data_IF_616050886027
#
_entry.id   IF_616050886027
#
_cell.length_a   1.000
_cell.length_b   1.000
_cell.length_c   1.000
_cell.angle_alpha   90.00
_cell.angle_beta   90.00
_cell.angle_gamma   90.00
#
_symmetry.space_group_name_H-M   'P 1'
#
loop_
_entity.id
_entity.type
_entity.pdbx_description
1 polymer ?
#
# COMPACT_ATOMS: atom_id res chain seq x y z
N UNK A 1 82.08 55.13 13.14
CA UNK A 1 80.66 54.82 12.66
C UNK A 1 80.35 53.57 13.46
N UNK A 2 79.05 53.64 14.23
CA UNK A 2 78.74 52.22 14.58
C UNK A 2 77.28 52.17 14.32
N UNK A 3 76.78 51.23 13.71
CA UNK A 3 75.15 51.44 13.23
C UNK A 3 74.61 50.42 14.10
N UNK A 4 73.97 50.86 14.96
CA UNK A 4 72.66 50.30 15.79
C UNK A 4 71.91 49.28 14.94
N UNK A 5 72.30 47.97 15.40
CA UNK A 5 70.91 46.94 14.64
C UNK A 5 69.40 46.90 15.11
N UNK A 6 68.23 46.76 14.16
CA UNK A 6 67.20 47.08 14.68
C UNK A 6 66.58 45.95 15.56
N UNK A 7 65.68 46.28 16.47
CA UNK A 7 64.54 45.45 17.10
C UNK A 7 63.64 44.67 16.34
N UNK A 8 63.44 44.41 15.40
CA UNK A 8 62.71 43.53 14.46
C UNK A 8 62.20 42.38 14.89
N UNK A 9 62.42 41.95 15.88
CA UNK A 9 61.63 40.69 15.89
C UNK A 9 60.67 40.18 17.47
N UNK A 10 60.69 41.85 18.25
CA UNK A 10 59.41 41.47 19.08
C UNK A 10 58.21 41.42 18.64
N UNK A 11 57.66 42.05 17.42
CA UNK A 11 56.59 42.39 17.11
C UNK A 11 55.81 41.31 16.43
N UNK A 12 56.81 40.68 15.73
CA UNK A 12 55.87 39.33 14.96
C UNK A 12 55.81 38.16 15.84
N UNK A 13 56.56 37.93 17.05
CA UNK A 13 56.01 37.29 17.96
C UNK A 13 54.54 37.53 18.83
N UNK A 14 54.68 38.48 19.37
CA UNK A 14 53.24 39.33 19.70
C UNK A 14 52.20 38.77 18.91
N UNK A 15 52.01 39.17 17.52
CA UNK A 15 51.07 38.67 16.36
C UNK A 15 51.26 37.49 16.47
N UNK A 16 51.71 36.26 16.61
CA UNK A 16 51.45 34.74 16.70
C UNK A 16 51.29 34.66 17.88
N UNK A 17 51.67 35.20 19.18
CA UNK A 17 50.97 34.95 20.40
C UNK A 17 49.53 34.91 20.26
N UNK A 18 48.92 36.47 19.64
CA UNK A 18 47.46 36.94 19.66
C UNK A 18 46.54 35.39 18.79
N UNK A 19 47.60 35.41 17.61
CA UNK A 19 47.23 34.45 17.06
C UNK A 19 46.43 32.85 17.33
N UNK A 20 47.66 32.93 18.17
CA UNK A 20 47.29 31.57 18.96
C UNK A 20 46.34 31.37 19.98
N UNK A 21 46.08 32.36 21.32
CA UNK A 21 44.94 32.56 22.11
C UNK A 21 44.17 32.42 21.34
N UNK A 22 43.25 33.70 20.27
CA UNK A 22 42.52 33.15 18.94
C UNK A 22 42.02 32.20 19.19
N UNK A 23 42.93 31.31 18.35
CA UNK A 23 42.73 29.39 17.93
C UNK A 23 42.51 29.02 19.05
N UNK A 24 43.22 29.34 20.40
CA UNK A 24 42.59 28.27 21.87
C UNK A 24 41.05 28.97 21.86
N UNK A 25 40.83 29.96 22.26
CA UNK A 25 39.15 30.39 22.32
C UNK A 25 38.22 30.04 21.32
N UNK A 26 38.63 29.94 19.66
CA UNK A 26 38.20 29.15 18.87
C UNK A 26 37.54 27.65 19.09
N UNK A 27 38.84 26.93 19.59
CA UNK A 27 38.61 25.56 19.76
C UNK A 27 38.02 25.19 20.72
N UNK A 28 38.27 25.97 21.72
CA UNK A 28 37.26 26.04 23.61
C UNK A 28 35.61 25.93 23.26
N UNK A 29 35.41 27.24 22.20
CA UNK A 29 33.96 27.34 21.64
C UNK A 29 33.20 26.06 20.95
N UNK A 30 33.98 25.80 19.84
CA UNK A 30 33.63 24.43 19.04
C UNK A 30 33.64 23.02 20.56
N UNK A 31 34.45 22.98 20.95
CA UNK A 31 34.65 22.25 22.41
C UNK A 31 32.70 22.12 23.24
N UNK A 32 32.77 23.65 23.79
CA UNK A 32 31.41 23.76 23.98
C UNK A 32 30.83 23.74 23.45
N UNK A 33 29.82 23.73 22.25
CA UNK A 33 29.39 23.43 21.29
C UNK A 33 29.04 22.04 21.26
N UNK A 34 30.02 21.40 20.85
CA UNK A 34 30.14 20.03 20.39
C UNK A 34 29.43 19.37 21.89
N UNK A 35 30.18 19.67 23.28
CA UNK A 35 29.35 18.95 24.41
C UNK A 35 27.85 19.58 24.78
N UNK A 36 27.29 20.86 24.37
CA UNK A 36 26.27 21.06 24.65
C UNK A 36 25.10 20.10 23.29
N UNK A 37 25.65 20.02 22.09
CA UNK A 37 24.89 19.33 21.05
C UNK A 37 25.10 17.84 21.53
N UNK A 38 25.85 17.36 22.18
CA UNK A 38 25.69 16.16 22.80
C UNK A 38 24.95 15.50 23.87
N UNK A 39 24.57 17.06 24.84
CA UNK A 39 23.25 16.79 25.37
C UNK A 39 22.22 17.18 25.31
N UNK A 40 21.78 17.72 24.21
CA UNK A 40 20.26 17.99 23.85
C UNK A 40 19.66 16.84 23.50
N UNK A 41 18.51 16.84 24.25
CA UNK A 41 17.42 16.05 24.58
C UNK A 41 16.22 16.15 23.37
N UNK A 42 15.74 15.59 23.27
CA UNK A 42 14.58 15.45 22.36
C UNK A 42 13.25 16.37 23.17
N UNK A 43 12.79 17.17 22.75
CA UNK A 43 12.05 17.96 23.68
C UNK A 43 10.20 17.92 23.01
N UNK A 44 9.93 17.77 21.48
CA UNK A 44 9.06 17.50 20.79
C UNK A 44 8.78 16.38 19.88
N UNK A 45 7.72 15.14 19.82
CA UNK A 45 7.87 14.70 19.09
C UNK A 45 6.40 14.65 18.07
N UNK A 46 6.74 14.65 16.71
CA UNK A 46 5.37 15.02 15.76
C UNK A 46 5.61 13.39 14.62
N UNK A 47 4.63 13.44 14.79
CA UNK A 47 4.12 11.93 13.74
C UNK A 47 3.26 13.11 12.66
N UNK A 48 3.81 12.34 10.93
CA UNK A 48 2.80 12.67 10.21
C UNK A 48 2.46 12.16 9.13
N UNK A 49 1.22 11.33 8.90
CA UNK A 49 1.12 10.54 7.44
C UNK A 49 0.43 9.05 8.25
N UNK A 50 0.22 8.65 8.93
CA UNK A 50 -0.51 7.59 10.02
C UNK A 50 -1.90 7.99 9.79
N UNK A 51 -2.37 6.84 9.69
CA UNK A 51 -4.26 6.97 9.54
C UNK A 51 -4.65 5.97 10.03
N UNK A 52 -4.36 4.91 10.27
CA UNK A 52 -4.52 3.24 11.07
C UNK A 52 -3.26 3.19 12.26
N UNK A 53 -2.30 3.57 12.21
CA UNK A 53 -1.27 3.47 13.14
C UNK A 53 -1.21 4.53 14.49
N UNK A 54 -1.62 3.67 15.15
CA UNK A 54 -1.70 5.30 16.64
C UNK A 54 0.24 6.17 16.94
N UNK A 55 -0.17 7.21 16.75
CA UNK A 55 1.12 8.14 17.68
C UNK A 55 2.03 7.04 18.00
N UNK A 56 1.36 6.45 19.34
CA UNK A 56 1.89 6.29 20.86
C UNK A 56 2.25 4.58 19.88
N UNK A 57 1.89 3.71 19.49
CA UNK A 57 2.44 2.72 18.48
C UNK A 57 4.09 3.12 17.96
N UNK A 58 3.71 4.12 16.69
CA UNK A 58 5.29 4.46 16.70
C UNK A 58 6.26 4.82 17.07
N UNK A 59 5.69 5.32 18.28
CA UNK A 59 6.95 5.93 19.22
C UNK A 59 7.24 5.00 20.05
N UNK A 60 6.63 4.31 20.22
CA UNK A 60 7.12 3.08 21.35
C UNK A 60 8.33 2.45 20.53
N UNK A 61 7.63 1.49 18.82
CA UNK A 61 8.58 0.59 18.48
C UNK A 61 9.21 1.83 17.97
N UNK A 62 9.92 3.27 18.16
CA UNK A 62 11.13 3.98 17.57
C UNK A 62 11.78 3.85 18.81
N UNK A 63 11.36 3.28 20.39
CA UNK A 63 12.17 4.06 20.94
C UNK A 63 12.77 5.15 21.22
N UNK A 64 11.30 6.30 21.26
CA UNK A 64 12.18 7.56 21.57
C UNK A 64 11.09 8.01 23.20
N UNK A 65 10.24 6.98 22.91
CA UNK A 65 9.07 7.53 24.35
C UNK A 65 9.36 8.61 25.77
N UNK A 66 10.72 8.14 25.97
CA UNK A 66 11.58 8.52 26.94
C UNK A 66 12.33 9.91 26.44
N UNK A 67 11.92 10.50 25.54
CA UNK A 67 12.67 11.69 25.29
C UNK A 67 14.25 11.35 25.16
N UNK A 68 14.82 10.60 24.69
CA UNK A 68 16.53 10.50 24.58
C UNK A 68 17.14 11.88 24.34
N UNK A 69 18.87 11.43 24.03
CA UNK A 69 19.53 12.71 24.51
C UNK A 69 19.45 12.27 22.72
N UNK A 70 19.66 13.44 21.83
CA UNK A 70 20.30 13.09 20.41
C UNK A 70 20.69 12.58 19.87
N UNK A 71 21.97 12.75 20.49
CA UNK A 71 23.27 11.97 20.51
C UNK A 71 22.73 10.35 20.86
N UNK A 72 22.35 9.79 20.78
CA UNK A 72 21.91 8.53 20.95
C UNK A 72 20.57 8.10 20.53
N UNK A 73 20.63 8.57 19.38
CA UNK A 73 19.22 8.66 18.27
C UNK A 73 20.32 8.18 17.00
N UNK A 74 19.68 7.01 16.78
CA UNK A 74 20.33 6.37 15.69
C UNK A 74 19.28 6.03 14.58
N UNK A 75 19.21 7.27 13.26
CA UNK A 75 18.12 7.19 12.47
C UNK A 75 17.87 6.12 11.83
N UNK A 76 18.57 5.27 11.24
CA UNK A 76 18.39 4.02 10.45
C UNK A 76 18.06 2.73 11.37
N UNK A 77 18.32 2.76 12.89
CA UNK A 77 17.65 1.72 13.29
C UNK A 77 16.44 1.80 13.35
N UNK A 78 15.93 3.31 13.93
CA UNK A 78 14.32 4.12 14.68
C UNK A 78 13.65 3.57 12.96
N UNK A 79 14.04 4.29 11.68
CA UNK A 79 13.24 3.75 10.36
C UNK A 79 13.05 2.01 9.94
N UNK A 80 13.93 1.94 10.41
CA UNK A 80 14.22 -0.21 10.61
C UNK A 80 13.25 -0.24 11.83
N UNK A 81 12.74 -0.12 12.42
CA UNK A 81 12.42 -0.35 13.72
C UNK A 81 10.40 0.22 13.38
N UNK A 82 10.17 1.18 13.03
CA UNK A 82 9.02 1.66 12.31
C UNK A 82 8.71 1.14 11.38
N UNK A 83 9.85 1.07 10.03
CA UNK A 83 9.05 0.36 9.00
C UNK A 83 8.77 -1.56 9.31
N UNK A 84 8.56 -1.99 10.84
CA UNK A 84 8.18 -3.68 10.97
C UNK A 84 6.95 -3.55 11.47
N UNK A 85 6.57 -2.04 11.81
CA UNK A 85 5.38 -2.04 11.93
C UNK A 85 3.98 -2.30 10.47
N UNK A 86 3.23 -3.24 10.81
CA UNK A 86 2.10 -4.07 9.25
C UNK A 86 1.90 -3.25 8.46
N UNK A 87 1.57 -1.84 8.93
CA UNK A 87 0.79 -0.68 7.98
C UNK A 87 1.80 0.32 7.30
N UNK A 88 3.57 0.18 8.05
CA UNK A 88 3.90 1.04 6.88
C UNK A 88 4.96 0.87 6.20
N UNK A 89 5.05 1.84 4.88
CA UNK A 89 5.66 0.81 4.04
C UNK A 89 7.19 1.73 4.16
N UNK A 90 7.14 2.93 4.50
CA UNK A 90 8.14 4.20 4.50
C UNK A 90 8.57 5.39 5.81
N UNK A 91 9.79 5.35 6.02
CA UNK A 91 9.37 6.25 7.34
C UNK A 91 10.81 7.22 6.93
N UNK A 92 10.78 8.57 6.95
CA UNK A 92 11.35 9.72 7.60
C UNK A 92 11.42 10.33 8.45
N UNK A 93 12.54 10.39 8.90
CA UNK A 93 13.21 11.11 10.36
C UNK A 93 14.20 12.18 10.06
N UNK A 94 13.05 13.48 10.51
CA UNK A 94 14.22 14.83 10.65
C UNK A 94 14.43 14.72 12.01
N UNK A 95 15.06 15.35 12.23
CA UNK A 95 15.47 15.97 13.63
C UNK A 95 16.31 17.49 13.72
N UNK A 96 15.69 18.52 14.32
CA UNK A 96 16.13 19.60 14.13
C UNK A 96 16.74 19.83 15.46
N UNK A 97 17.83 21.37 15.45
CA UNK A 97 18.91 21.42 17.07
C UNK A 97 18.58 21.69 17.95
N UNK A 98 16.83 22.01 17.86
CA UNK A 98 16.48 22.30 19.31
C UNK A 98 15.41 21.36 20.03
N UNK A 99 15.62 20.15 19.61
CA UNK A 99 15.25 18.61 20.15
C UNK A 99 13.89 18.61 19.37
N UNK A 100 12.98 19.38 18.14
CA UNK A 100 12.08 18.48 17.74
C UNK A 100 12.62 17.22 16.43
N UNK A 101 11.87 16.47 17.03
CA UNK A 101 11.97 15.15 15.95
C UNK A 101 10.30 15.13 15.45
N UNK A 102 11.04 14.64 13.66
CA UNK A 102 9.59 14.90 12.75
C UNK A 102 9.66 13.37 12.61
N UNK A 103 8.59 12.69 12.65
CA UNK A 103 8.34 11.19 12.07
C UNK A 103 7.17 11.05 10.76
N UNK A 104 7.78 11.19 9.15
CA UNK A 104 6.77 11.14 8.36
C UNK A 104 6.81 9.51 7.93
N UNK A 105 5.47 9.16 8.31
CA UNK A 105 5.40 7.85 7.84
C UNK A 105 4.40 7.49 6.20
N UNK A 106 4.77 6.91 5.90
CA UNK A 106 3.44 6.48 4.80
C UNK A 106 2.62 5.18 4.96
N UNK A 107 1.40 5.02 5.27
CA UNK A 107 1.11 3.76 5.38
C UNK A 107 0.61 3.09 4.43
N UNK A 108 0.97 1.70 3.74
CA UNK A 108 0.01 1.21 3.09
C UNK A 108 -1.66 0.71 2.73
N UNK A 109 -2.09 1.13 2.15
CA UNK A 109 -3.44 0.77 2.15
C UNK A 109 -4.02 -0.99 2.52
N UNK A 110 -4.76 -1.03 3.15
CA UNK A 110 -5.89 -2.11 3.20
C UNK A 110 -6.78 -2.31 1.47
N UNK A 111 -6.05 -3.63 0.73
CA UNK A 111 -7.01 -3.85 -0.04
C UNK A 111 -8.18 -5.14 -0.33
N UNK A 112 -7.48 -5.64 0.78
CA UNK A 112 -8.79 -6.63 0.31
C UNK A 112 -8.42 -8.06 1.90
N UNK A 113 -9.32 -8.16 2.35
CA UNK A 113 -9.22 -9.79 3.16
C UNK A 113 -9.58 -10.87 2.60
N UNK A 114 -8.22 -11.95 2.64
CA UNK A 114 -8.07 -13.23 2.34
C UNK A 114 -8.68 -13.68 3.45
N UNK A 115 -10.05 -14.95 2.61
CA UNK A 115 -10.60 -15.56 3.68
C UNK A 115 -9.72 -17.08 4.05
N UNK A 116 -9.31 -17.13 2.76
CA UNK A 116 -7.89 -18.87 3.11
C UNK A 116 -6.93 -18.64 4.22
N UNK A 117 -6.10 -16.91 4.32
CA UNK A 117 -5.60 -17.48 5.53
C UNK A 117 -5.50 -16.58 6.49
N UNK A 118 -6.77 -15.71 6.46
CA UNK A 118 -7.52 -14.97 7.81
C UNK A 118 -6.80 -14.11 8.14
N UNK A 119 -6.19 -13.54 7.05
CA UNK A 119 -5.81 -11.67 6.92
C UNK A 119 -6.11 -10.69 5.93
N UNK A 120 -5.56 -9.76 6.24
CA UNK A 120 -6.01 -8.43 5.45
C UNK A 120 -4.53 -8.62 4.41
N UNK A 121 -4.85 -7.89 3.19
CA UNK A 121 -3.46 -8.07 2.35
C UNK A 121 -3.69 -6.66 1.67
N UNK A 122 -2.74 -6.13 2.11
CA UNK A 122 -2.02 -4.40 2.21
C UNK A 122 -1.40 -4.02 0.42
N UNK A 123 -1.34 -2.88 -0.21
CA UNK A 123 -0.65 -2.54 -1.10
C UNK A 123 0.54 -3.11 -1.49
N UNK A 124 1.51 -2.75 -0.14
CA UNK A 124 2.69 -3.61 -0.58
C UNK A 124 2.80 -4.94 -0.18
N UNK A 125 1.82 -6.01 -0.65
CA UNK A 125 1.77 -7.19 -0.58
C UNK A 125 2.04 -7.77 0.89
N UNK A 126 2.12 -6.84 1.60
CA UNK A 126 2.25 -7.75 2.98
C UNK A 126 0.97 -8.07 3.57
N UNK A 127 1.22 -8.43 4.64
CA UNK A 127 -0.27 -9.38 5.10
C UNK A 127 -0.15 -8.53 7.15
N UNK A 128 -1.61 -8.29 7.48
CA UNK A 128 -1.97 -8.05 8.40
C UNK A 128 -3.17 -8.70 9.43
N UNK A 129 -2.93 -9.39 10.31
CA UNK A 129 -4.12 -9.92 11.59
C UNK A 129 -5.07 -9.28 11.04
N UNK A 130 -6.34 -9.66 11.18
CA UNK A 130 -7.44 -9.68 10.92
C UNK A 130 -7.69 -8.89 12.62
N UNK A 131 -8.09 -8.01 12.55
CA UNK A 131 -8.64 -6.80 13.85
C UNK A 131 -9.98 -6.11 13.27
N UNK A 132 -10.72 -6.13 14.05
CA UNK A 132 -11.97 -5.16 13.98
C UNK A 132 -12.39 -4.25 13.41
N UNK A 133 -10.84 -3.51 13.28
CA UNK A 133 -10.50 -2.47 12.56
C UNK A 133 -10.71 -1.98 11.37
N UNK A 134 -10.69 -3.00 10.40
CA UNK A 134 -10.37 -2.98 9.26
C UNK A 134 -12.08 -3.85 8.49
N UNK A 135 -13.08 -2.36 8.37
CA UNK A 135 -14.16 -3.13 7.80
C UNK A 135 -14.28 -2.03 6.28
N UNK A 136 -15.57 -2.72 5.55
CA UNK A 136 -15.72 -2.39 4.31
C UNK A 136 -15.01 -2.37 3.44
N UNK A 137 -13.76 -3.24 3.48
CA UNK A 137 -12.72 -4.02 2.34
C UNK A 137 -13.53 -5.09 2.37
N UNK A 138 -13.11 -5.81 0.28
CA UNK A 138 -14.15 -6.83 -0.26
C UNK A 138 -13.17 -7.84 0.27
N UNK A 139 -13.97 -9.19 0.25
CA UNK A 139 -13.73 -10.73 0.63
C UNK A 139 -13.01 -11.31 -0.59
N UNK A 140 -11.63 -11.82 -0.73
CA UNK A 140 -11.25 -12.90 -1.40
C UNK A 140 -11.43 -14.15 -1.00
N UNK A 141 -12.86 -14.87 -1.16
CA UNK A 141 -13.33 -15.90 -0.62
C UNK A 141 -12.83 -17.26 -1.13
N UNK A 142 -11.97 -17.68 -2.18
CA UNK A 142 -11.31 -18.70 -2.29
C UNK A 142 -9.94 -18.62 -2.69
N UNK A 143 -9.40 -20.02 -2.46
CA UNK A 143 -7.83 -20.40 -3.02
C UNK A 143 -7.45 -19.55 -3.87
N UNK A 144 -6.75 -18.66 -4.04
CA UNK A 144 -5.70 -18.32 -5.11
C UNK A 144 -4.15 -18.73 -5.52
N UNK A 145 -3.75 -19.46 -6.71
CA UNK A 145 -2.30 -19.54 -6.66
C UNK A 145 -1.58 -18.63 -6.21
N UNK A 146 -0.24 -18.50 -5.71
CA UNK A 146 0.55 -17.78 -5.07
C UNK A 146 1.00 -16.71 -6.64
N UNK A 147 1.35 -17.13 -7.56
CA UNK A 147 1.45 -16.38 -8.70
C UNK A 147 0.65 -15.56 -9.15
N UNK A 148 -0.58 -15.92 -8.95
CA UNK A 148 -1.79 -15.46 -9.68
C UNK A 148 -2.42 -13.87 -8.39
N UNK A 149 -2.35 -14.66 -6.90
CA UNK A 149 -2.38 -13.47 -6.27
C UNK A 149 -1.37 -12.23 -6.14
N UNK A 150 -0.31 -12.98 -6.56
CA UNK A 150 0.93 -11.55 -6.65
C UNK A 150 0.30 -10.84 -7.79
N UNK A 151 -0.15 -11.14 -8.86
CA UNK A 151 -0.58 -10.18 -9.92
C UNK A 151 -1.69 -9.41 -9.36
N UNK A 152 -3.18 -10.26 -9.00
CA UNK A 152 -4.52 -9.49 -8.63
C UNK A 152 -3.44 -8.66 -7.65
N UNK A 153 -2.53 -8.31 -6.42
CA UNK A 153 -2.61 -7.41 -5.86
C UNK A 153 -2.07 -5.95 -6.31
N UNK A 154 -0.73 -6.50 -7.12
CA UNK A 154 -0.31 -5.45 -8.72
C UNK A 154 -1.61 -4.77 -9.00
N UNK A 155 -2.51 -5.89 -9.62
CA UNK A 155 -3.57 -4.75 -10.24
C UNK A 155 -4.47 -4.19 -9.46
N UNK A 156 -4.67 -4.64 -7.97
CA UNK A 156 -5.44 -3.70 -7.30
C UNK A 156 -4.51 -2.22 -6.76
N UNK A 157 -3.32 -2.57 -7.18
CA UNK A 157 -2.94 -1.48 -6.53
C UNK A 157 -3.02 -0.57 -7.82
N UNK A 158 -3.27 -0.37 -9.06
CA UNK A 158 -3.91 0.28 -10.06
C UNK A 158 -5.25 0.83 -9.84
N UNK A 159 -6.49 0.12 -9.05
CA UNK A 159 -7.50 0.21 -9.08
C UNK A 159 -7.76 1.69 -8.06
N UNK A 160 -8.32 3.05 -8.24
CA UNK A 160 -9.13 3.49 -7.40
C UNK A 160 -9.51 3.44 -6.04
N UNK A 161 -9.37 3.57 -4.80
CA UNK A 161 -9.63 3.12 -3.24
C UNK A 161 -10.95 3.29 -3.27
N UNK A 162 -11.73 4.23 -3.77
CA UNK A 162 -12.96 4.35 -3.46
C UNK A 162 -14.01 2.97 -4.29
N UNK A 163 -13.46 2.48 -5.46
CA UNK A 163 -13.54 1.18 -6.47
C UNK A 163 -13.54 0.30 -5.75
N UNK A 164 -12.08 -0.01 -5.18
CA UNK A 164 -12.09 -1.18 -4.53
C UNK A 164 -13.16 -1.66 -2.93
N UNK A 165 -13.61 -0.35 -2.67
CA UNK A 165 -14.53 -0.13 -1.33
C UNK A 165 -15.81 -0.70 -2.16
N UNK A 166 -15.85 -0.40 -3.39
CA UNK A 166 -17.67 -1.21 -3.50
C UNK A 166 -17.85 -2.13 -4.20
N UNK A 167 -16.19 -2.91 -3.87
CA UNK A 167 -16.35 -4.40 -4.16
C UNK A 167 -17.10 -4.99 -3.24
N UNK A 168 -17.39 -6.46 -3.15
CA UNK A 168 -18.09 -7.11 -1.49
C UNK A 168 -17.19 -8.18 -1.32
N UNK A 169 -17.23 -9.07 -2.74
CA UNK A 169 -16.52 -10.25 -2.73
C UNK A 169 -15.75 -10.41 -3.97
N UNK A 170 -14.33 -11.14 -3.98
CA UNK A 170 -13.48 -11.27 -5.19
C UNK A 170 -13.20 -13.05 -4.83
N UNK A 171 -13.57 -13.41 -6.04
CA UNK A 171 -13.44 -14.81 -6.06
C UNK A 171 -12.71 -14.95 -7.68
N UNK A 172 -11.97 -16.60 -7.16
CA UNK A 172 -10.86 -16.80 -8.49
C UNK A 172 -12.02 -17.42 -8.75
N UNK A 173 -11.96 -17.27 -10.58
CA UNK A 173 -12.76 -18.45 -11.47
C UNK A 173 -12.12 -18.18 -12.82
N UNK A 174 -10.66 -19.51 -12.49
CA UNK A 174 -10.28 -19.76 -13.72
C UNK A 174 -11.27 -20.31 -14.94
N UNK A 175 -11.05 -19.71 -16.03
CA UNK A 175 -11.78 -20.60 -16.83
C UNK A 175 -11.21 -21.71 -17.45
N UNK A 176 -12.27 -22.83 -17.20
CA UNK A 176 -11.71 -24.22 -17.79
C UNK A 176 -12.60 -24.94 -18.72
N UNK A 177 -11.58 -25.93 -19.92
CA UNK A 177 -11.76 -26.53 -20.89
C UNK A 177 -13.13 -27.65 -20.34
N UNK A 178 -14.27 -28.48 -20.86
CA UNK A 178 -14.49 -29.22 -20.86
C UNK A 178 -13.72 -30.73 -19.86
N UNK A 179 -12.17 -30.46 -20.01
CA UNK A 179 -11.41 -31.79 -19.93
C UNK A 179 -11.05 -31.68 -18.76
N UNK A 180 -11.06 -30.11 -18.08
CA UNK A 180 -10.73 -29.64 -16.92
C UNK A 180 -9.37 -28.89 -16.99
N UNK A 181 -8.89 -28.78 -18.63
CA UNK A 181 -7.85 -27.55 -18.81
C UNK A 181 -7.94 -26.40 -18.07
N UNK A 182 -7.28 -25.56 -17.68
CA UNK A 182 -7.46 -24.44 -17.35
C UNK A 182 -6.66 -23.56 -18.88
N UNK A 183 -7.70 -22.57 -19.07
CA UNK A 183 -7.71 -21.90 -20.52
C UNK A 183 -6.99 -20.33 -20.20
N UNK A 184 -7.90 -19.96 -19.05
CA UNK A 184 -7.33 -18.80 -18.52
C UNK A 184 -7.19 -19.01 -16.89
N UNK A 185 -6.35 -18.48 -16.56
CA UNK A 185 -6.32 -18.85 -14.98
C UNK A 185 -5.61 -16.96 -14.07
N UNK A 186 -5.87 -16.34 -14.88
CA UNK A 186 -6.42 -14.78 -14.22
C UNK A 186 -7.26 -14.49 -14.30
N UNK A 187 -8.51 -15.01 -14.42
CA UNK A 187 -10.24 -14.59 -14.71
C UNK A 187 -10.21 -14.63 -13.11
N UNK A 188 -11.14 -13.68 -12.41
CA UNK A 188 -12.04 -12.88 -10.99
C UNK A 188 -13.43 -12.70 -11.70
N UNK A 189 -14.11 -13.62 -10.34
CA UNK A 189 -15.16 -12.44 -10.35
C UNK A 189 -15.64 -11.71 -9.41
N UNK A 190 -16.47 -10.56 -9.70
CA UNK A 190 -16.37 -9.18 -8.26
C UNK A 190 -17.53 -9.26 -7.78
N UNK A 191 -18.07 -9.22 -6.86
CA UNK A 191 -20.04 -8.75 -6.33
C UNK A 191 -19.85 -7.66 -5.69
N UNK A 192 -20.36 -6.94 -6.48
CA UNK A 192 -20.16 -5.51 -5.57
C UNK A 192 -21.42 -4.82 -4.98
N UNK A 193 -21.11 -3.78 -4.35
CA UNK A 193 -22.08 -3.83 -3.40
C UNK A 193 -23.14 -2.89 -3.24
N UNK A 194 -23.35 -3.15 -4.94
CA UNK A 194 -24.88 -2.37 -5.12
C UNK A 194 -25.83 -3.59 -6.34
N UNK A 195 -25.19 -4.87 -5.65
CA UNK A 195 -25.76 -6.34 -6.39
C UNK A 195 -25.67 -6.68 -7.51
N UNK A 196 -24.69 -5.72 -8.79
CA UNK A 196 -24.24 -6.61 -9.61
C UNK A 196 -22.60 -7.19 -9.66
N UNK A 197 -22.61 -7.76 -10.79
CA UNK A 197 -21.42 -8.82 -10.77
C UNK A 197 -20.36 -7.96 -11.84
N UNK A 198 -19.13 -8.21 -11.61
CA UNK A 198 -18.07 -8.06 -12.37
C UNK A 198 -17.15 -9.21 -12.93
N UNK A 199 -17.11 -9.34 -14.31
CA UNK A 199 -16.41 -10.53 -14.73
C UNK A 199 -15.18 -9.68 -15.19
N UNK A 200 -13.76 -10.57 -14.60
CA UNK A 200 -12.53 -9.41 -15.16
C UNK A 200 -11.50 -10.37 -15.08
N UNK A 201 -10.18 -10.18 -16.48
CA UNK A 201 -9.25 -10.74 -15.68
C UNK A 201 -8.13 -9.34 -15.36
N UNK A 202 -7.22 -9.94 -14.61
CA UNK A 202 -5.65 -9.43 -14.48
C UNK A 202 -5.55 -8.48 -15.48
N UNK A 203 -5.41 -8.72 -16.62
CA UNK A 203 -4.65 -7.80 -17.82
C UNK A 203 -5.51 -6.53 -17.49
N UNK A 204 -6.71 -6.68 -17.65
CA UNK A 204 -8.03 -5.54 -17.87
C UNK A 204 -8.56 -4.55 -17.04
N UNK A 205 -7.71 -5.68 -15.33
CA UNK A 205 -8.23 -5.24 -13.93
C UNK A 205 -8.25 -3.85 -13.89
N UNK A 206 -7.78 -2.47 -14.42
CA UNK A 206 -7.56 -1.33 -14.11
C UNK A 206 -8.56 -0.59 -15.11
N UNK A 207 -9.53 -1.60 -15.98
CA UNK A 207 -10.65 -1.23 -16.83
C UNK A 207 -11.79 -0.66 -15.22
N UNK A 208 -11.89 -1.66 -14.52
CA UNK A 208 -12.14 -1.24 -13.44
C UNK A 208 -12.99 0.31 -12.49
N UNK A 209 -11.87 0.85 -12.95
CA UNK A 209 -11.82 2.56 -12.26
C UNK A 209 -13.09 3.30 -13.01
N UNK A 210 -13.17 2.74 -14.06
CA UNK A 210 -14.19 2.95 -15.12
C UNK A 210 -16.05 2.53 -14.62
N UNK A 211 -15.96 1.96 -13.47
CA UNK A 211 -16.84 0.99 -13.15
C UNK A 211 -18.32 1.97 -12.76
N UNK A 212 -18.15 3.16 -12.22
CA UNK A 212 -18.96 4.16 -11.87
C UNK A 212 -19.33 5.01 -13.01
N UNK A 213 -18.96 5.43 -14.04
CA UNK A 213 -19.45 5.63 -15.29
C UNK A 213 -19.98 4.29 -15.84
N UNK A 214 -19.19 3.15 -15.95
CA UNK A 214 -20.76 2.02 -16.92
C UNK A 214 -21.50 1.65 -16.02
N UNK A 215 -21.65 1.64 -14.65
CA UNK A 215 -22.61 1.94 -13.95
C UNK A 215 -24.13 3.10 -14.28
N UNK A 216 -23.68 3.89 -15.04
CA UNK A 216 -24.59 5.27 -15.10
C UNK A 216 -25.13 4.89 -16.48
N UNK A 217 -24.03 4.81 -17.57
CA UNK A 217 -24.44 4.70 -18.75
C UNK A 217 -25.16 3.44 -19.18
N UNK A 218 -25.06 2.18 -18.34
CA UNK A 218 -26.47 1.07 -18.38
C UNK A 218 -27.40 0.94 -17.84
N UNK A 219 -27.82 2.20 -16.91
CA UNK A 219 -28.90 1.96 -16.03
C UNK A 219 -28.56 1.52 -15.17
N UNK A 220 -27.42 0.32 -14.32
CA UNK A 220 -27.51 -0.65 -13.62
C UNK A 220 -28.14 -0.20 -12.38
N UNK A 221 -28.34 0.93 -11.86
CA UNK A 221 -29.47 0.97 -10.65
C UNK A 221 -31.03 0.52 -10.99
N UNK A 222 -31.45 0.40 -12.28
CA UNK A 222 -32.76 0.10 -12.36
C UNK A 222 -32.84 -1.64 -12.93
N UNK A 223 -31.41 -2.28 -13.27
CA UNK A 223 -31.17 -3.36 -14.41
C UNK A 223 -30.03 -4.37 -13.57
N UNK A 224 -29.97 -5.01 -12.09
CA UNK A 224 -29.01 -5.84 -12.35
C UNK A 224 -28.24 -7.05 -13.19
N UNK A 225 -26.68 -6.92 -13.27
CA UNK A 225 -26.42 -7.94 -14.17
C UNK A 225 -25.43 -8.22 -14.22
N UNK A 226 -24.00 -9.00 -15.10
CA UNK A 226 -23.28 -9.03 -15.01
C UNK A 226 -22.83 -8.02 -16.07
N UNK A 227 -21.59 -7.42 -15.57
CA UNK A 227 -20.48 -6.53 -16.70
C UNK A 227 -19.37 -7.87 -17.01
N UNK A 228 -19.22 -8.09 -18.08
CA UNK A 228 -17.73 -8.24 -18.73
C UNK A 228 -16.85 -7.75 -19.39
N UNK A 229 -15.39 -7.23 -18.14
CA UNK A 229 -14.60 -6.79 -18.34
C UNK A 229 -12.88 -7.10 -18.88
N UNK A 230 -13.47 -8.37 -18.67
CA UNK A 230 -12.34 -9.75 -19.39
C UNK A 230 -11.83 -9.67 -20.71
N UNK A 231 -13.29 -8.94 -21.71
CA UNK A 231 -13.54 -9.50 -23.52
C UNK A 231 -13.78 -8.23 -23.67
N UNK A 232 -12.80 -7.50 -24.28
CA UNK A 232 -12.77 -6.40 -24.98
C UNK A 232 -13.34 -6.56 -25.99
N UNK A 233 -14.35 -6.93 -26.96
CA UNK A 233 -14.83 -7.64 -28.20
C UNK A 233 -15.40 -5.88 -28.79
N UNK A 234 -14.25 -5.48 -29.86
CA UNK A 234 -14.24 -3.98 -30.67
C UNK A 234 -15.03 -3.16 -29.70
N UNK A 235 -14.07 -2.52 -28.75
CA UNK A 235 -14.73 -1.73 -28.14
C UNK A 235 -15.60 -1.64 -26.90
N UNK A 236 -16.86 -2.69 -27.30
CA UNK A 236 -17.72 -2.75 -26.91
C UNK A 236 -18.15 -3.38 -25.53
N UNK A 237 -18.81 -2.79 -24.73
CA UNK A 237 -19.13 -3.44 -22.98
C UNK A 237 -19.48 -4.40 -23.30
N UNK A 238 -20.05 -5.66 -22.62
CA UNK A 238 -20.72 -6.49 -22.68
C UNK A 238 -21.46 -6.43 -21.14
N UNK A 239 -22.66 -6.49 -21.45
CA UNK A 239 -23.54 -6.23 -19.76
C UNK A 239 -25.03 -7.16 -20.21
N UNK A 240 -25.26 -8.56 -19.39
CA UNK A 240 -26.14 -9.32 -18.91
C UNK A 240 -26.84 -8.68 -18.21
N UNK A 241 -27.98 -9.08 -17.63
CA UNK A 241 -29.34 -8.45 -16.62
C UNK A 241 -29.14 -10.17 -16.61
N UNK A 242 -29.33 -10.31 -15.33
CA UNK A 242 -29.58 -11.99 -14.41
C UNK A 242 -31.40 -12.07 -15.04
N UNK A 243 -32.23 -11.27 -15.54
CA UNK A 243 -33.19 -11.85 -16.20
C UNK A 243 -33.16 -12.59 -17.74
N UNK A 244 -32.11 -11.68 -18.21
CA UNK A 244 -31.57 -12.21 -19.75
C UNK A 244 -30.68 -13.95 -19.36
N UNK A 245 -29.96 -13.79 -18.88
CA UNK A 245 -29.24 -14.97 -18.05
C UNK A 245 -29.95 -15.82 -17.89
N UNK A 246 -31.05 -15.71 -16.82
CA UNK A 246 -31.82 -16.64 -15.96
C UNK A 246 -32.79 -17.28 -17.79
N UNK A 247 -33.12 -16.80 -18.40
CA UNK A 247 -34.04 -16.66 -19.60
C UNK A 247 -33.20 -17.54 -21.15
N UNK A 248 -31.79 -17.22 -20.89
CA UNK A 248 -30.74 -18.30 -21.52
C UNK A 248 -30.66 -19.29 -21.15
N UNK A 249 -30.46 -19.78 -19.82
CA UNK A 249 -30.41 -20.92 -18.80
C UNK A 249 -31.51 -21.82 -19.23
N UNK A 250 -32.79 -21.32 -19.29
CA UNK A 250 -33.49 -21.99 -19.48
C UNK A 250 -34.09 -22.67 -20.75
N UNK A 251 -33.74 -21.66 -21.94
CA UNK A 251 -33.82 -22.29 -23.17
C UNK A 251 -32.80 -22.89 -23.74
N UNK A 252 -31.26 -23.30 -22.99
CA UNK A 252 -30.43 -23.78 -23.11
C UNK A 252 -31.00 -25.24 -22.54
N UNK A 253 -31.61 -25.45 -21.27
CA UNK A 253 -31.96 -26.96 -20.78
C UNK A 253 -33.24 -27.54 -21.54
N UNK A 254 -33.90 -26.58 -21.97
CA UNK A 254 -35.19 -26.94 -22.58
C UNK A 254 -34.52 -27.54 -24.00
N UNK A 255 -33.50 -27.43 -24.65
CA UNK A 255 -33.15 -27.93 -25.99
C UNK A 255 -31.91 -28.81 -25.64
N UNK A 256 -31.70 -29.38 -24.60
CA UNK A 256 -30.51 -30.46 -23.80
C UNK A 256 -31.77 -31.33 -23.29
N UNK A 257 -32.96 -30.90 -23.05
CA UNK A 257 -34.05 -31.91 -22.85
C UNK A 257 -34.56 -32.46 -23.65
N UNK A 258 -34.94 -31.73 -24.92
CA UNK A 258 -35.58 -32.04 -26.24
C UNK A 258 -34.58 -32.98 -27.03
N UNK A 259 -32.99 -32.99 -27.16
CA UNK A 259 -32.27 -33.90 -27.48
C UNK A 259 -31.92 -35.46 -27.01
N UNK A 260 -31.89 -35.04 -25.75
CA UNK A 260 -31.87 -36.05 -24.49
C UNK A 260 -33.32 -37.11 -24.68
N UNK A 261 -34.56 -36.57 -25.52
CA UNK A 261 -35.47 -37.64 -25.08
C UNK A 261 -35.45 -37.68 -26.99
N UNK A 262 -35.08 -37.07 -28.16
CA UNK A 262 -34.74 -38.05 -29.54
C UNK A 262 -33.43 -38.72 -29.36
N UNK A 263 -32.73 -39.02 -28.49
CA UNK A 263 -31.60 -39.87 -29.05
C UNK A 263 -32.04 -40.99 -27.71
N UNK A 264 -33.44 -41.24 -27.02
CA UNK A 264 -33.81 -42.66 -26.55
C UNK A 264 -34.52 -43.17 -27.59
N UNK A 265 -33.81 -44.91 -28.15
CA UNK A 265 -34.06 -45.04 -29.33
C UNK A 265 -35.55 -46.37 -28.94
N UNK A 266 -36.48 -45.81 -29.31
CA UNK A 266 -38.31 -46.93 -29.26
C UNK A 266 -37.58 -48.50 -29.38
N UNK A 267 -37.33 -48.84 -28.07
CA UNK A 267 -37.23 -50.21 -28.12
C UNK A 267 -38.80 -51.04 -27.98
N UNK A 268 -39.35 -51.14 -29.74
CA UNK A 268 -39.89 -51.86 -29.78
C UNK A 268 -39.86 -53.38 -29.63
#
# INVERSE_FOLDING_TARGET
>A
MVKKGQPKKKKRLKLRIKVLVKLIVFIIIIVALFNYAQNLQIKNIYIIGNTYTKDVDIIEKAGIKDYPKISKINKKTIKKQINSLPLIDNTKISINPFGKITIKVTESKVLFYYKYNNKYITSSNNSIDNKKEYYGYPTLVNFTPDTVFDKLVAGFNKIDYNIIKMINEIEYTPYKAQDGTIIDDELFTLKMNDGNTVMIDIVNIKNLNKYTTIYASLGMDQTKGIVYLDTIIDERLLFKSYETIALEEKIEKEKEEEKNKEEKPTEQ
#
